data_IF_004989985683
#
_entry.id   IF_004989985683
#
_cell.length_a   1.000
_cell.length_b   1.000
_cell.length_c   1.000
_cell.angle_alpha   90.00
_cell.angle_beta   90.00
_cell.angle_gamma   90.00
#
_symmetry.space_group_name_H-M   'P 1'
#
loop_
_entity.id
_entity.type
_entity.pdbx_description
1 polymer ?
#
# COMPACT_ATOMS: atom_id res chain seq x y z
N UNK A 1 15.66 -81.36 7.99
CA UNK A 1 16.62 -80.19 9.09
C UNK A 1 17.40 -78.79 7.96
N UNK A 2 16.75 -78.11 8.81
CA UNK A 2 17.20 -76.53 8.56
C UNK A 2 17.42 -76.04 7.16
N UNK A 3 16.45 -75.19 6.25
CA UNK A 3 16.46 -74.15 6.34
C UNK A 3 17.56 -73.22 5.65
N UNK A 4 16.25 -72.08 4.97
CA UNK A 4 16.91 -70.53 4.01
C UNK A 4 17.73 -70.84 2.88
N UNK A 5 16.88 -69.92 2.27
CA UNK A 5 16.05 -68.55 1.76
C UNK A 5 16.45 -68.00 0.72
N UNK A 6 15.26 -67.10 0.31
CA UNK A 6 15.37 -66.22 -0.83
C UNK A 6 16.59 -65.53 -1.19
N UNK A 7 16.60 -64.97 -2.39
CA UNK A 7 16.64 -64.25 -3.41
C UNK A 7 16.74 -64.08 -4.68
N UNK A 8 15.80 -63.26 -5.31
CA UNK A 8 15.36 -63.03 -6.49
C UNK A 8 15.95 -60.96 -6.83
N UNK A 9 17.15 -60.61 -7.27
CA UNK A 9 17.32 -59.64 -7.32
C UNK A 9 17.14 -58.96 -9.18
N UNK A 10 15.35 -58.33 -8.76
CA UNK A 10 15.00 -57.71 -9.62
C UNK A 10 15.11 -56.20 -9.37
N UNK A 11 16.45 -55.59 -10.32
CA UNK A 11 16.84 -53.97 -10.27
C UNK A 11 15.57 -53.18 -10.90
N UNK A 12 14.82 -52.64 -9.99
CA UNK A 12 13.70 -51.75 -10.31
C UNK A 12 14.58 -50.15 -10.44
N UNK A 13 14.62 -49.53 -11.66
CA UNK A 13 15.19 -47.67 -11.62
C UNK A 13 14.02 -47.17 -11.37
N UNK A 14 14.26 -46.87 -10.20
CA UNK A 14 13.87 -45.55 -9.08
C UNK A 14 13.82 -44.70 -10.04
N UNK A 15 13.17 -43.88 -10.91
CA UNK A 15 13.20 -42.48 -11.86
C UNK A 15 13.13 -41.76 -10.36
N UNK A 16 13.60 -41.04 -9.79
CA UNK A 16 13.44 -39.81 -8.62
C UNK A 16 13.64 -38.73 -9.47
N UNK A 17 11.84 -38.39 -9.78
CA UNK A 17 12.07 -36.87 -10.16
C UNK A 17 12.31 -36.01 -9.01
N UNK A 18 13.40 -35.24 -9.52
CA UNK A 18 13.79 -33.86 -8.55
C UNK A 18 12.60 -32.93 -8.97
N UNK A 19 11.78 -32.82 -8.07
CA UNK A 19 10.80 -31.40 -8.25
C UNK A 19 11.84 -30.48 -7.51
N UNK A 20 12.15 -29.37 -8.58
CA UNK A 20 13.15 -28.56 -8.27
C UNK A 20 12.14 -26.99 -7.44
N UNK A 21 11.64 -27.69 -6.67
CA UNK A 21 11.14 -25.97 -6.06
C UNK A 21 11.83 -24.81 -6.50
N UNK A 22 11.38 -24.07 -7.91
CA UNK A 22 12.21 -22.52 -7.82
C UNK A 22 11.59 -22.09 -6.72
N UNK A 23 12.39 -20.99 -6.50
CA UNK A 23 11.65 -19.54 -5.13
C UNK A 23 11.00 -18.94 -6.02
N UNK A 24 9.84 -18.74 -5.77
CA UNK A 24 8.48 -17.96 -6.20
C UNK A 24 9.22 -16.43 -5.76
N UNK A 25 9.80 -15.91 -6.83
CA UNK A 25 10.49 -14.48 -6.61
C UNK A 25 9.05 -13.96 -6.71
N UNK A 26 8.81 -12.49 -5.42
CA UNK A 26 7.75 -11.77 -5.36
C UNK A 26 7.47 -10.88 -6.56
N UNK A 27 6.89 -11.11 -6.74
CA UNK A 27 6.29 -9.84 -8.18
C UNK A 27 6.73 -8.68 -7.68
N UNK A 28 7.37 -7.85 -8.07
CA UNK A 28 7.24 -6.47 -7.31
C UNK A 28 7.12 -6.02 -9.18
N UNK A 29 6.07 -4.72 -8.35
CA UNK A 29 5.76 -3.71 -9.42
C UNK A 29 5.39 -2.27 -9.13
N UNK A 30 6.04 -1.50 -10.15
CA UNK A 30 5.95 0.12 -9.28
C UNK A 30 4.56 0.81 -9.94
N UNK A 31 4.11 1.72 -9.29
CA UNK A 31 3.42 2.47 -9.69
C UNK A 31 3.83 4.11 -9.75
N UNK A 32 3.89 4.92 -10.96
CA UNK A 32 4.09 6.09 -11.10
C UNK A 32 2.81 7.02 -11.79
N UNK A 33 2.53 7.34 -10.55
CA UNK A 33 1.25 8.81 -11.22
C UNK A 33 2.74 9.91 -11.60
N UNK A 34 1.97 10.75 -12.83
CA UNK A 34 2.83 11.43 -13.38
C UNK A 34 1.99 12.45 -13.96
N UNK A 35 2.61 13.98 -13.87
CA UNK A 35 2.04 14.78 -13.64
C UNK A 35 1.06 15.78 -14.39
N UNK A 36 0.70 15.02 -15.67
CA UNK A 36 -0.53 14.87 -16.82
C UNK A 36 -1.38 13.85 -16.58
N UNK A 37 -1.58 12.89 -15.26
CA UNK A 37 -2.43 11.86 -14.98
C UNK A 37 -3.94 12.92 -14.89
N UNK A 38 -4.86 12.14 -15.50
CA UNK A 38 -6.44 12.18 -15.28
C UNK A 38 -6.87 11.63 -14.31
N UNK A 39 -8.02 12.16 -13.56
CA UNK A 39 -8.79 11.46 -12.58
C UNK A 39 -8.31 12.14 -11.20
N UNK A 40 -7.65 13.33 -11.14
CA UNK A 40 -7.56 13.73 -10.04
C UNK A 40 -8.60 14.89 -9.82
N UNK A 41 -9.14 14.72 -8.18
CA UNK A 41 -10.01 15.54 -7.84
C UNK A 41 -8.90 16.98 -6.59
N UNK A 42 -9.97 18.11 -6.56
CA UNK A 42 -9.31 19.31 -5.92
C UNK A 42 -7.49 19.06 -5.68
N UNK A 43 -6.86 18.75 -6.68
CA UNK A 43 -5.00 18.33 -7.03
C UNK A 43 -4.93 19.15 -8.19
N UNK A 44 -3.52 19.85 -8.02
CA UNK A 44 -2.58 19.82 -9.03
C UNK A 44 -1.44 18.97 -8.80
N UNK A 45 -0.95 18.63 -9.71
CA UNK A 45 0.26 17.70 -9.91
C UNK A 45 1.57 18.42 -10.67
N UNK A 46 2.83 18.54 -9.89
CA UNK A 46 4.14 18.69 -10.48
C UNK A 46 5.03 17.67 -10.15
N UNK A 47 6.08 18.10 -11.17
CA UNK A 47 7.21 16.88 -10.99
C UNK A 47 8.32 17.17 -9.68
N UNK A 48 8.08 16.36 -8.71
CA UNK A 48 9.05 16.36 -7.76
C UNK A 48 10.37 15.66 -8.07
N UNK A 49 11.40 15.50 -6.94
CA UNK A 49 12.76 14.62 -7.02
C UNK A 49 12.37 13.29 -6.40
N UNK A 50 11.35 13.36 -5.33
CA UNK A 50 10.90 12.35 -4.72
C UNK A 50 9.96 11.04 -5.92
N UNK A 51 9.23 12.10 -6.73
CA UNK A 51 8.66 11.05 -7.87
C UNK A 51 7.17 12.61 -8.72
N UNK A 52 6.23 12.80 -7.43
CA UNK A 52 5.10 13.40 -7.98
C UNK A 52 4.97 14.47 -6.90
N UNK A 53 4.84 15.90 -6.60
CA UNK A 53 4.42 16.86 -5.91
C UNK A 53 2.75 17.02 -6.28
N UNK A 54 1.90 16.71 -4.99
CA UNK A 54 0.62 16.93 -4.95
C UNK A 54 0.07 18.26 -4.72
N UNK A 55 -0.52 19.30 -4.86
CA UNK A 55 -0.63 20.72 -4.66
C UNK A 55 -1.97 20.65 -4.16
N UNK A 56 -2.95 20.93 -2.75
CA UNK A 56 -4.43 20.92 -3.04
C UNK A 56 -4.36 22.35 -3.70
N UNK A 57 -5.86 22.19 -4.52
CA UNK A 57 -5.87 23.67 -5.38
C UNK A 57 -7.02 24.19 -4.02
N UNK A 58 -7.79 23.82 -3.52
CA UNK A 58 -8.75 24.55 -2.64
C UNK A 58 -8.89 23.58 -1.49
N UNK A 59 -9.40 23.93 -0.12
CA UNK A 59 -9.46 23.84 1.23
C UNK A 59 -10.60 22.23 0.65
N UNK A 60 -9.80 21.44 1.70
CA UNK A 60 -10.67 20.13 1.86
C UNK A 60 -9.79 19.31 1.26
N UNK A 61 -10.01 17.87 1.18
CA UNK A 61 -9.53 16.87 0.76
C UNK A 61 -9.02 16.58 -1.16
N UNK A 62 -8.15 16.68 -1.25
CA UNK A 62 -7.87 16.70 -2.62
C UNK A 62 -7.15 15.12 -2.94
N UNK A 63 -7.33 14.33 -3.88
CA UNK A 63 -6.72 13.38 -4.49
C UNK A 63 -6.39 12.58 -5.85
N UNK A 64 -5.51 12.06 -5.85
CA UNK A 64 -5.19 11.44 -8.02
C UNK A 64 -5.16 10.11 -7.50
N UNK A 65 -6.10 8.83 -8.66
CA UNK A 65 -5.80 7.65 -8.23
C UNK A 65 -5.96 7.03 -9.54
N UNK A 66 -5.17 5.97 -10.16
CA UNK A 66 -4.83 5.13 -11.14
C UNK A 66 -5.64 3.73 -10.84
N UNK A 67 -5.87 3.19 -12.32
CA UNK A 67 -6.23 2.08 -11.99
C UNK A 67 -5.13 1.08 -12.23
N UNK A 68 -5.22 -0.48 -11.39
CA UNK A 68 -4.02 -1.24 -11.80
C UNK A 68 -4.45 -1.99 -12.67
N UNK A 69 -3.56 -2.46 -13.31
CA UNK A 69 -3.52 -3.42 -14.58
C UNK A 69 -3.98 -4.68 -14.19
N UNK A 70 -4.02 -5.06 -12.92
CA UNK A 70 -4.13 -6.44 -12.35
C UNK A 70 -5.15 -5.89 -10.98
N UNK A 71 -6.47 -6.32 -11.08
CA UNK A 71 -7.38 -5.96 -9.73
C UNK A 71 -6.19 -6.87 -8.77
N UNK A 72 -6.21 -6.85 -7.45
CA UNK A 72 -5.35 -7.42 -6.52
C UNK A 72 -7.15 -8.02 -5.84
N UNK A 73 -6.89 -9.35 -5.91
CA UNK A 73 -8.45 -9.89 -4.97
C UNK A 73 -8.07 -11.08 -3.61
N UNK A 74 -6.72 -11.44 -3.43
CA UNK A 74 -6.42 -12.34 -2.60
C UNK A 74 -5.11 -12.72 -2.54
N UNK A 75 -4.56 -13.49 -1.24
CA UNK A 75 -3.12 -13.09 -0.53
C UNK A 75 -2.74 -11.83 -0.05
N UNK A 76 -1.82 -11.65 0.58
CA UNK A 76 -0.98 -10.70 0.92
C UNK A 76 -0.12 -9.88 0.29
N UNK A 77 -0.37 -8.30 0.01
CA UNK A 77 0.35 -7.67 -0.74
C UNK A 77 0.60 -6.30 -0.27
N UNK A 78 1.90 -5.94 0.04
CA UNK A 78 2.88 -4.96 0.38
C UNK A 78 2.76 -3.91 -0.44
N UNK A 79 2.17 -2.67 -0.23
CA UNK A 79 2.74 -1.43 -0.06
C UNK A 79 3.83 -1.13 -0.08
N UNK A 80 5.13 0.18 -0.57
CA UNK A 80 5.70 0.92 -0.17
C UNK A 80 5.70 2.27 -1.16
N UNK A 81 5.82 3.10 0.23
CA UNK A 81 6.18 4.37 -0.57
C UNK A 81 6.76 5.27 1.26
N UNK A 82 7.64 6.39 0.04
CA UNK A 82 7.42 7.85 0.83
C UNK A 82 7.11 8.89 0.34
N UNK A 83 6.62 9.61 1.50
CA UNK A 83 6.05 11.24 1.45
C UNK A 83 6.60 12.36 2.43
N UNK A 84 5.97 13.19 2.23
CA UNK A 84 6.99 14.59 3.05
C UNK A 84 6.56 15.73 2.19
N UNK A 85 5.49 16.46 3.40
CA UNK A 85 4.86 17.83 2.89
C UNK A 85 5.98 18.85 2.84
N UNK A 86 5.73 19.59 1.32
CA UNK A 86 6.64 20.64 1.06
C UNK A 86 6.04 21.81 1.31
N UNK A 87 5.27 22.07 2.10
CA UNK A 87 4.58 23.01 2.90
C UNK A 87 5.28 23.64 3.66
N UNK A 88 6.18 24.95 3.51
CA UNK A 88 6.89 25.47 4.50
C UNK A 88 6.52 26.14 5.69
N UNK A 89 5.19 26.64 5.42
CA UNK A 89 4.55 27.30 6.63
C UNK A 89 2.74 26.82 6.51
N UNK A 90 3.01 25.91 7.04
CA UNK A 90 1.37 24.96 6.99
C UNK A 90 0.32 25.86 8.13
N UNK A 91 -0.94 25.44 7.47
CA UNK A 91 -1.95 26.24 8.36
C UNK A 91 -3.13 24.60 8.76
N UNK A 92 -3.60 24.38 9.95
CA UNK A 92 -4.28 23.69 9.87
C UNK A 92 -4.26 21.79 9.92
N UNK A 93 -5.09 20.96 9.48
CA UNK A 93 -5.14 19.54 9.08
C UNK A 93 -4.74 19.42 7.91
N UNK A 94 -3.31 18.84 7.82
CA UNK A 94 -2.34 17.83 6.68
C UNK A 94 -2.48 16.61 7.05
N UNK A 95 -2.53 16.14 5.67
CA UNK A 95 -1.93 14.75 5.38
C UNK A 95 -1.23 14.52 4.09
N UNK A 96 -0.39 13.12 4.28
CA UNK A 96 -0.06 12.59 3.42
C UNK A 96 -0.61 10.77 3.37
N UNK A 97 -1.17 10.69 2.28
CA UNK A 97 -1.44 8.87 2.20
C UNK A 97 -1.57 8.37 0.82
N UNK A 98 -1.18 7.09 1.47
CA UNK A 98 -1.72 5.98 0.11
C UNK A 98 -3.14 6.02 0.01
N UNK A 99 -3.62 6.13 -1.09
CA UNK A 99 -5.50 5.46 -1.24
C UNK A 99 -5.10 4.47 -2.20
N UNK A 100 -6.22 3.05 -1.37
CA UNK A 100 -6.34 2.08 -1.96
C UNK A 100 -7.93 1.73 -1.91
N UNK A 101 -8.31 1.07 -3.07
CA UNK A 101 -10.02 0.20 -2.98
C UNK A 101 -10.32 -0.18 -4.50
N UNK A 102 -11.66 -0.42 -4.12
CA UNK A 102 -12.43 -1.11 -5.57
C UNK A 102 -13.27 -0.17 -6.49
N UNK A 103 -13.32 0.58 -5.91
CA UNK A 103 -13.68 1.90 -7.34
C UNK A 103 -13.19 3.33 -6.59
N UNK A 104 -13.75 3.93 -7.69
CA UNK A 104 -13.18 5.46 -7.46
C UNK A 104 -13.95 6.39 -6.56
N UNK A 105 -13.63 7.37 -5.94
CA UNK A 105 -15.08 8.06 -4.99
C UNK A 105 -14.61 7.83 -3.64
N UNK A 106 -15.87 8.61 -2.92
CA UNK A 106 -15.69 8.55 -1.48
C UNK A 106 -16.19 7.74 -1.24
N UNK A 107 -16.05 7.08 0.29
CA UNK A 107 -16.14 5.62 0.75
C UNK A 107 -15.96 4.23 -0.35
N UNK A 108 -15.35 4.54 -1.28
CA UNK A 108 -14.68 2.89 -1.67
C UNK A 108 -13.09 3.13 -1.71
N UNK A 109 -12.43 3.90 -1.10
CA UNK A 109 -11.00 4.18 -0.92
C UNK A 109 -10.75 3.92 0.32
N UNK A 110 -9.71 3.58 1.13
CA UNK A 110 -9.17 3.65 2.41
C UNK A 110 -8.15 4.41 2.47
N UNK A 111 -7.80 5.58 2.97
CA UNK A 111 -6.98 5.93 2.94
C UNK A 111 -6.08 5.53 4.34
N UNK A 112 -4.50 5.66 4.02
CA UNK A 112 -3.88 5.40 5.01
C UNK A 112 -2.64 5.61 4.89
N UNK A 113 -2.12 6.21 6.31
CA UNK A 113 -0.77 7.07 6.16
C UNK A 113 -0.41 7.97 7.38
N UNK A 114 -0.41 9.37 6.96
CA UNK A 114 -0.19 10.41 8.22
C UNK A 114 -1.09 11.47 8.40
N UNK A 115 -1.80 12.26 9.06
CA UNK A 115 -2.26 13.01 9.37
C UNK A 115 -0.99 13.94 9.82
N UNK A 116 -0.44 14.40 9.40
CA UNK A 116 0.65 15.56 9.65
C UNK A 116 0.77 16.22 10.83
N UNK A 117 -0.51 17.02 10.49
CA UNK A 117 -1.35 18.48 11.52
C UNK A 117 -1.82 17.75 13.06
N UNK A 118 -2.36 16.61 12.73
CA UNK A 118 -2.80 16.07 13.32
C UNK A 118 -2.20 14.74 14.47
N UNK A 119 -0.75 14.99 14.00
CA UNK A 119 0.91 14.08 15.13
C UNK A 119 0.08 12.66 14.97
N UNK A 120 -0.59 12.00 13.95
CA UNK A 120 -0.70 10.67 14.15
C UNK A 120 -0.35 9.67 12.67
N UNK A 121 -0.09 8.47 12.51
CA UNK A 121 -0.42 7.54 11.65
C UNK A 121 -2.20 6.73 11.72
N UNK A 122 -2.82 6.79 10.69
CA UNK A 122 -4.20 6.37 10.05
C UNK A 122 -4.18 5.71 9.29
N UNK A 123 -5.17 4.40 9.78
CA UNK A 123 -6.11 3.86 8.58
C UNK A 123 -7.72 4.65 8.47
N UNK A 124 -8.14 4.80 7.55
CA UNK A 124 -9.56 5.52 7.47
C UNK A 124 -10.51 5.47 6.56
N UNK A 125 -11.30 5.35 6.17
CA UNK A 125 -12.54 4.81 5.12
C UNK A 125 -12.67 6.48 4.98
N UNK A 126 -12.08 6.77 3.89
CA UNK A 126 -11.94 8.02 2.90
C UNK A 126 -13.63 8.76 2.86
N UNK A 127 -13.85 10.04 3.44
CA UNK A 127 -15.50 10.70 4.04
C UNK A 127 -16.34 10.08 4.51
N UNK A 128 -15.65 9.16 5.14
CA UNK A 128 -16.57 8.64 6.13
C UNK A 128 -15.76 8.36 7.59
N UNK A 129 -15.20 7.88 8.15
CA UNK A 129 -14.65 7.03 9.39
C UNK A 129 -13.32 6.89 9.11
N UNK A 130 -12.62 7.61 10.29
CA UNK A 130 -11.71 7.08 11.03
C UNK A 130 -11.35 5.45 11.86
N UNK A 131 -11.22 4.60 10.96
CA UNK A 131 -10.59 3.30 11.70
C UNK A 131 -9.82 3.35 12.89
N UNK A 132 -9.11 3.51 12.28
CA UNK A 132 -7.76 3.94 13.44
C UNK A 132 -6.63 4.66 13.37
N UNK A 133 -6.06 5.15 14.69
CA UNK A 133 -4.93 5.99 14.81
C UNK A 133 -3.93 5.60 15.96
N UNK A 134 -2.73 5.91 15.41
CA UNK A 134 -2.12 5.84 16.79
C UNK A 134 -1.15 7.26 16.18
N UNK A 135 -0.65 7.83 17.55
CA UNK A 135 -0.22 9.18 18.08
C UNK A 135 1.64 8.98 17.77
N UNK A 136 1.82 9.96 16.83
CA UNK A 136 3.64 10.03 16.67
C UNK A 136 3.82 10.77 16.91
N UNK A 137 5.61 11.36 17.64
CA UNK A 137 6.05 12.33 17.52
C UNK A 137 6.89 12.40 16.13
N UNK A 138 6.78 13.97 15.46
CA UNK A 138 7.03 13.64 14.22
C UNK A 138 6.96 15.26 14.04
N UNK A 139 8.22 15.86 13.20
CA UNK A 139 7.99 17.76 12.87
C UNK A 139 7.26 17.66 11.34
N UNK A 140 7.19 18.66 11.18
CA UNK A 140 6.18 19.29 10.15
C UNK A 140 6.84 18.85 8.48
N UNK A 141 8.21 18.81 8.76
CA UNK A 141 8.80 18.29 7.39
C UNK A 141 9.81 17.00 7.52
N UNK A 142 9.50 15.90 8.31
CA UNK A 142 9.08 14.81 8.69
C UNK A 142 9.63 13.95 7.11
N UNK A 143 10.31 13.75 6.45
CA UNK A 143 9.63 12.67 5.71
C UNK A 143 9.29 10.99 6.44
N UNK A 144 8.52 10.43 5.87
CA UNK A 144 7.99 9.45 6.20
C UNK A 144 7.63 7.96 5.12
N UNK A 145 8.66 7.07 5.63
CA UNK A 145 8.46 5.63 4.64
C UNK A 145 7.63 5.11 4.90
N UNK A 146 6.57 4.64 4.09
CA UNK A 146 5.50 3.80 4.65
C UNK A 146 5.63 2.25 3.85
N UNK A 147 5.17 1.39 5.05
CA UNK A 147 5.27 0.03 4.47
C UNK A 147 3.82 -0.62 4.82
N UNK A 148 2.94 -0.49 3.97
CA UNK A 148 1.45 -0.63 3.70
C UNK A 148 1.31 -2.67 3.99
N UNK A 149 0.94 -3.24 4.43
CA UNK A 149 0.38 -4.91 4.35
C UNK A 149 -1.15 -5.07 4.50
N UNK A 150 -1.81 -4.95 3.21
CA UNK A 150 -3.10 -6.09 3.27
C UNK A 150 -3.09 -6.98 3.16
N UNK A 151 -3.78 -8.32 4.36
CA UNK A 151 -3.74 -9.88 3.63
C UNK A 151 -5.45 -9.63 3.19
N UNK A 152 -5.53 -9.73 1.94
CA UNK A 152 -6.75 -10.03 1.38
C UNK A 152 -7.39 -11.12 1.96
N UNK A 153 -7.02 -12.29 2.15
CA UNK A 153 -7.76 -13.64 2.79
C UNK A 153 -8.07 -13.26 4.19
N UNK A 154 -7.19 -12.47 5.09
CA UNK A 154 -7.66 -12.50 6.57
C UNK A 154 -8.62 -11.62 6.77
N UNK A 155 -8.44 -10.24 5.72
CA UNK A 155 -9.20 -9.25 5.64
C UNK A 155 -8.52 -8.08 7.02
N UNK A 156 -6.96 -8.03 7.07
CA UNK A 156 -6.45 -7.09 7.78
C UNK A 156 -5.51 -6.40 7.07
N UNK A 157 -5.66 -5.04 7.50
CA UNK A 157 -4.49 -3.98 7.30
C UNK A 157 -3.61 -3.41 8.18
N UNK A 158 -2.30 -3.56 8.05
CA UNK A 158 -1.42 -3.24 8.60
C UNK A 158 -0.72 -2.29 7.76
N UNK A 159 -0.27 -0.83 8.96
CA UNK A 159 0.58 0.85 8.59
C UNK A 159 1.90 0.41 9.36
N UNK A 160 3.01 0.83 8.75
CA UNK A 160 4.35 0.61 9.79
C UNK A 160 4.34 2.06 9.22
N UNK A 161 4.77 3.16 9.80
CA UNK A 161 5.45 4.49 9.23
C UNK A 161 6.88 4.30 10.57
N UNK A 162 8.04 4.86 9.86
CA UNK A 162 9.43 5.22 10.72
C UNK A 162 9.08 4.19 12.18
N UNK A 163 9.07 2.71 12.30
CA UNK A 163 8.90 1.87 13.14
C UNK A 163 7.45 2.14 13.97
N UNK A 164 6.60 2.82 13.59
CA UNK A 164 5.39 2.64 14.43
C UNK A 164 3.96 2.13 13.33
N UNK A 165 3.69 1.14 14.04
CA UNK A 165 2.28 0.37 13.59
C UNK A 165 1.46 0.64 13.68
N UNK A 166 0.38 0.92 13.04
CA UNK A 166 -1.14 1.00 13.07
C UNK A 166 -2.17 -0.49 12.61
N UNK A 167 -2.41 -1.33 12.94
CA UNK A 167 -3.51 -2.50 12.80
C UNK A 167 -4.58 -1.96 12.70
N UNK A 168 -5.58 -2.65 11.60
CA UNK A 168 -7.24 -2.61 11.95
C UNK A 168 -7.50 -3.72 10.68
N UNK A 169 -8.94 -4.23 10.72
CA UNK A 169 -9.47 -4.86 9.87
C UNK A 169 -9.90 -4.43 8.98
N UNK A 170 -9.85 -5.10 7.56
CA UNK A 170 -10.29 -4.33 6.18
C UNK A 170 -11.51 -4.30 5.88
N UNK A 171 -11.87 -3.25 5.42
CA UNK A 171 -13.38 -3.25 5.59
C UNK A 171 -13.79 -4.14 3.98
N UNK A 172 -15.48 -4.95 3.90
CA UNK A 172 -15.05 -5.91 3.03
C UNK A 172 -15.35 -5.36 1.50
N UNK A 173 -16.12 -4.03 1.31
CA UNK A 173 -16.42 -3.13 0.08
C UNK A 173 -15.19 -2.74 -0.18
N UNK A 174 -13.96 -2.42 0.15
CA UNK A 174 -12.80 -2.17 -0.60
C UNK A 174 -11.83 -3.10 -1.63
N UNK A 175 -12.41 -4.57 -1.02
CA UNK A 175 -11.93 -5.63 -2.56
C UNK A 175 -12.69 -5.27 -3.63
N UNK A 176 -12.26 -6.54 -4.79
CA UNK A 176 -10.47 -6.47 -5.17
C UNK A 176 -10.28 -4.66 -5.09
N UNK A 177 -8.80 -4.64 -4.62
CA UNK A 177 -7.85 -3.41 -5.04
C UNK A 177 -7.77 -3.21 -6.66
N UNK A 178 -8.66 -2.24 -7.26
CA UNK A 178 -8.23 -1.83 -8.08
C UNK A 178 -8.04 -0.85 -8.85
N UNK A 179 -7.88 0.62 -7.53
CA UNK A 179 -7.34 1.88 -7.81
C UNK A 179 -6.52 1.48 -6.58
N UNK A 180 -5.27 2.55 -6.72
CA UNK A 180 -4.46 3.28 -5.88
C UNK A 180 -3.91 5.19 -6.41
N UNK A 181 -3.50 5.39 -5.13
CA UNK A 181 -2.89 6.19 -5.83
C UNK A 181 -2.75 7.44 -4.39
N UNK A 182 -2.85 8.66 -4.53
CA UNK A 182 -2.68 9.57 -2.93
C UNK A 182 -3.81 10.54 -2.87
N UNK A 183 -3.53 10.90 -1.35
CA UNK A 183 -4.49 11.87 -0.90
C UNK A 183 -3.49 12.59 0.09
N UNK A 184 -3.54 14.08 -0.19
CA UNK A 184 -3.58 15.33 0.13
C UNK A 184 -4.77 16.11 0.74
N UNK A 185 -4.42 16.61 1.90
CA UNK A 185 -5.57 17.65 2.59
C UNK A 185 -5.45 18.96 3.26
N UNK A 186 -5.26 20.14 2.52
CA UNK A 186 -4.77 21.10 3.26
C UNK A 186 -3.24 21.31 2.73
N UNK A 187 -2.94 21.10 2.09
CA UNK A 187 -1.50 20.95 1.83
C UNK A 187 -0.67 20.63 0.29
N UNK A 188 0.67 20.84 0.34
CA UNK A 188 1.34 20.07 -0.56
C UNK A 188 2.41 19.26 0.07
N UNK A 189 2.29 18.22 -0.81
CA UNK A 189 3.10 16.67 -0.41
C UNK A 189 3.56 16.35 -1.69
N UNK A 190 5.03 15.96 -1.37
CA UNK A 190 5.83 15.14 -2.28
C UNK A 190 5.31 13.60 -2.02
N UNK A 191 5.25 12.62 -3.02
CA UNK A 191 5.41 10.97 -3.09
C UNK A 191 5.98 10.76 -3.86
N UNK A 192 7.20 9.80 -3.18
CA UNK A 192 7.53 8.57 -4.23
C UNK A 192 6.73 7.59 -4.92
N UNK A 193 6.69 7.09 -6.29
CA UNK A 193 6.25 5.91 -6.50
C UNK A 193 5.82 5.00 -5.99
N UNK A 194 4.90 4.46 -5.93
CA UNK A 194 3.94 3.29 -4.90
C UNK A 194 5.08 2.04 -5.39
N UNK A 195 5.28 1.39 -4.74
CA UNK A 195 5.99 -0.30 -5.08
C UNK A 195 4.73 -1.15 -4.49
N UNK A 196 4.75 -2.24 -5.40
CA UNK A 196 3.71 -2.91 -5.23
C UNK A 196 3.78 -4.60 -5.23
N UNK A 197 4.62 -5.59 -4.26
CA UNK A 197 4.66 -6.58 -4.05
C UNK A 197 3.67 -8.03 -3.57
N UNK A 198 3.88 -9.03 -4.04
CA UNK A 198 2.35 -9.97 -3.84
C UNK A 198 3.26 -11.23 -3.43
#
# INVERSE_FOLDING_TARGET
MKTNALKTLLTSCAVLTLLMTMPVQAQESVVTIKPDAKGGHNVELAEHEMGIEIKNKDKGDGLIVTELKEPISSGVVTFKLSYQSTMTQPKGYRNGMILMGSKRGAGNLVAVGTLIGGRAHVINVRDKKLLKNVKAEMKNDTKFDAVITVDIDAKTIKLDVNGTTVENQLPSKFLPIKFVGYSVANTSTAFSPITISK
#
